data_IF_974362251926
#
_entry.id   IF_974362251926
#
_cell.length_a   1.000
_cell.length_b   1.000
_cell.length_c   1.000
_cell.angle_alpha   90.00
_cell.angle_beta   90.00
_cell.angle_gamma   90.00
#
_symmetry.space_group_name_H-M   'P 1'
#
loop_
_entity.id
_entity.type
_entity.pdbx_description
1 polymer ?
#
# COMPACT_ATOMS: atom_id res chain seq x y z
N UNK A 1 -88.10 27.22 -5.83
CA UNK A 1 -87.11 28.01 -6.17
C UNK A 1 -85.81 27.17 -5.11
N UNK A 2 -85.16 26.53 -5.30
CA UNK A 2 -84.00 26.13 -3.87
C UNK A 2 -83.07 27.30 -4.09
N UNK A 3 -82.46 28.08 -3.02
CA UNK A 3 -81.38 28.95 -2.99
C UNK A 3 -80.21 28.56 -3.05
N UNK A 4 -79.45 29.36 -4.34
CA UNK A 4 -78.30 29.14 -4.70
C UNK A 4 -77.45 29.32 -3.65
N UNK A 5 -76.64 28.51 -3.15
CA UNK A 5 -75.17 28.32 -1.97
C UNK A 5 -74.45 29.02 -2.29
N UNK A 6 -74.12 29.90 -1.63
CA UNK A 6 -72.86 30.87 -2.22
C UNK A 6 -71.59 29.88 -2.20
N UNK A 7 -70.69 29.77 -3.25
CA UNK A 7 -69.08 29.07 -2.75
C UNK A 7 -68.16 29.62 -2.01
N UNK A 8 -67.80 28.98 -1.58
CA UNK A 8 -67.02 28.81 -0.52
C UNK A 8 -65.60 29.48 -1.38
N UNK A 9 -64.57 30.64 -1.03
CA UNK A 9 -63.53 30.89 -2.03
C UNK A 9 -62.88 30.17 -2.10
N UNK A 10 -62.84 28.39 -1.10
CA UNK A 10 -61.81 27.38 -1.31
C UNK A 10 -61.99 26.59 -2.95
N UNK A 11 -63.11 26.84 -2.85
CA UNK A 11 -63.74 26.15 -4.17
C UNK A 11 -63.69 26.15 -5.57
N UNK A 12 -63.02 25.51 -7.18
CA UNK A 12 -63.41 25.87 -8.23
C UNK A 12 -64.65 25.06 -8.88
N UNK A 13 -65.06 25.94 -9.72
CA UNK A 13 -66.04 24.63 -11.06
C UNK A 13 -65.25 24.50 -12.34
N UNK A 14 -65.20 23.45 -12.60
CA UNK A 14 -65.01 23.04 -14.27
C UNK A 14 -65.98 22.23 -14.75
N UNK A 15 -66.72 22.46 -15.38
CA UNK A 15 -67.38 21.61 -16.20
C UNK A 15 -68.98 21.06 -15.81
N UNK A 16 -69.36 22.42 -14.67
CA UNK A 16 -70.31 22.13 -13.40
C UNK A 16 -69.88 21.11 -11.89
N UNK A 17 -68.82 20.73 -12.61
CA UNK A 17 -68.31 19.76 -11.06
C UNK A 17 -67.32 20.48 -9.95
N UNK A 18 -68.64 20.68 -8.81
CA UNK A 18 -67.52 21.34 -7.65
C UNK A 18 -66.05 20.79 -7.28
N UNK A 19 -65.19 21.02 -7.36
CA UNK A 19 -64.07 20.69 -6.46
C UNK A 19 -62.67 21.37 -5.39
N UNK A 20 -62.62 21.02 -4.65
CA UNK A 20 -62.10 22.15 -3.60
C UNK A 20 -60.66 21.66 -3.75
N UNK A 21 -59.81 23.00 -3.51
CA UNK A 21 -58.57 23.05 -3.59
C UNK A 21 -57.68 22.56 -3.33
N UNK A 22 -57.10 21.42 -3.08
CA UNK A 22 -56.30 20.77 -2.25
C UNK A 22 -54.63 21.71 -2.33
N UNK A 23 -54.73 22.08 -1.18
CA UNK A 23 -53.49 23.03 -0.41
C UNK A 23 -52.63 22.20 -0.73
N UNK A 24 -51.77 22.74 -1.80
CA UNK A 24 -50.20 22.47 -1.94
C UNK A 24 -49.63 21.94 -0.85
N UNK A 25 -49.44 20.43 -0.85
CA UNK A 25 -48.58 20.24 -0.04
C UNK A 25 -47.37 20.54 -0.28
N UNK A 26 -46.21 20.85 1.01
CA UNK A 26 -45.65 22.27 1.52
C UNK A 26 -44.84 21.66 0.25
N UNK A 27 -44.42 22.70 -0.44
CA UNK A 27 -43.04 22.68 -1.69
C UNK A 27 -41.35 22.95 -0.01
N UNK A 28 -41.75 23.54 1.03
CA UNK A 28 -41.21 23.56 1.85
C UNK A 28 -40.50 22.41 2.36
N UNK A 29 -41.36 21.73 2.98
CA UNK A 29 -40.75 20.21 3.63
C UNK A 29 -40.08 19.29 2.31
N UNK A 30 -40.51 19.24 0.65
CA UNK A 30 -39.88 18.66 0.40
C UNK A 30 -38.16 19.18 0.47
N UNK A 31 -37.90 20.29 0.05
CA UNK A 31 -36.70 21.03 -0.39
C UNK A 31 -35.47 20.95 1.21
N UNK A 32 -36.44 20.80 2.57
CA UNK A 32 -35.76 20.72 3.41
C UNK A 32 -35.11 19.39 3.98
N UNK A 33 -36.33 18.50 3.66
CA UNK A 33 -35.97 16.59 3.60
C UNK A 33 -35.02 15.94 2.72
N UNK A 34 -34.48 16.86 1.13
CA UNK A 34 -34.35 16.48 0.35
C UNK A 34 -32.82 16.73 0.56
N UNK A 35 -32.11 18.14 1.20
CA UNK A 35 -30.60 18.46 1.41
C UNK A 35 -30.30 17.75 2.76
N UNK A 36 -31.27 17.17 3.45
CA UNK A 36 -31.34 16.49 5.17
C UNK A 36 -30.63 15.11 4.56
N UNK A 37 -31.56 13.76 3.29
CA UNK A 37 -31.09 12.71 3.25
C UNK A 37 -29.95 13.01 2.22
N UNK A 38 -29.95 13.76 1.07
CA UNK A 38 -28.40 13.90 0.58
C UNK A 38 -27.30 14.33 1.51
N UNK A 39 -27.20 14.97 2.53
CA UNK A 39 -26.06 15.07 3.43
C UNK A 39 -26.02 14.15 4.04
N UNK A 40 -27.16 12.87 4.92
CA UNK A 40 -26.63 11.72 5.41
C UNK A 40 -26.40 10.45 4.45
N UNK A 41 -26.31 10.72 2.82
CA UNK A 41 -26.04 9.65 2.17
C UNK A 41 -24.63 10.17 1.81
N UNK A 42 -24.19 11.49 1.28
CA UNK A 42 -22.58 11.81 0.83
C UNK A 42 -21.76 11.73 1.81
N UNK A 43 -21.63 12.42 3.37
CA UNK A 43 -21.14 12.60 4.28
C UNK A 43 -20.53 10.95 4.90
N UNK A 44 -21.06 9.71 5.11
CA UNK A 44 -20.52 8.64 5.35
C UNK A 44 -19.15 8.53 4.01
N UNK A 45 -20.14 8.37 2.85
CA UNK A 45 -18.88 7.83 1.30
C UNK A 45 -17.30 8.82 1.47
N UNK A 46 -18.09 10.03 2.17
CA UNK A 46 -16.78 11.44 1.54
C UNK A 46 -15.90 10.96 2.80
N UNK A 47 -16.18 10.26 3.92
CA UNK A 47 -15.31 9.83 5.00
C UNK A 47 -14.80 8.60 4.70
N UNK A 48 -15.30 7.73 3.91
CA UNK A 48 -15.34 6.41 3.50
C UNK A 48 -14.05 6.31 2.91
N UNK A 49 -14.26 6.98 1.60
CA UNK A 49 -13.08 7.46 0.60
C UNK A 49 -12.39 8.13 1.07
N UNK A 50 -12.33 9.18 2.03
CA UNK A 50 -11.16 9.63 2.36
C UNK A 50 -9.80 8.55 3.29
N UNK A 51 -10.68 8.17 3.95
CA UNK A 51 -10.30 7.02 5.00
C UNK A 51 -9.53 6.20 4.48
N UNK A 52 -9.53 5.54 2.96
CA UNK A 52 -9.33 4.44 2.36
C UNK A 52 -8.17 5.06 1.28
N UNK A 53 -8.50 6.23 0.91
CA UNK A 53 -7.33 7.11 0.35
C UNK A 53 -5.73 7.10 0.91
N UNK A 54 -5.95 7.34 2.69
CA UNK A 54 -5.51 8.01 3.58
C UNK A 54 -4.49 6.87 4.00
N UNK A 55 -5.58 5.21 4.07
CA UNK A 55 -4.63 4.48 4.26
C UNK A 55 -3.72 4.11 2.98
N UNK A 56 -4.25 3.72 1.94
CA UNK A 56 -3.52 3.68 0.77
C UNK A 56 -2.62 4.66 0.66
N UNK A 57 -2.54 5.32 0.86
CA UNK A 57 -1.39 6.45 0.84
C UNK A 57 -0.12 6.30 2.14
N UNK A 58 -0.63 5.46 3.43
CA UNK A 58 0.00 5.38 3.89
C UNK A 58 0.95 4.10 3.77
N UNK A 59 0.16 3.14 3.18
CA UNK A 59 0.51 1.60 2.74
C UNK A 59 2.15 1.58 1.62
N UNK A 60 1.65 2.86 0.78
CA UNK A 60 2.51 3.20 0.10
C UNK A 60 3.85 3.55 0.51
N UNK A 61 3.72 4.27 1.07
CA UNK A 61 4.93 5.07 2.17
C UNK A 61 5.34 3.74 2.99
N UNK A 62 4.73 3.30 3.22
CA UNK A 62 5.59 2.22 4.71
C UNK A 62 5.80 0.92 3.84
N UNK A 63 5.03 -0.29 2.74
CA UNK A 63 5.77 -0.45 1.92
C UNK A 63 6.76 0.34 0.81
N UNK A 64 8.18 0.35 1.18
CA UNK A 64 9.34 0.81 0.70
C UNK A 64 9.53 -0.01 -0.79
N UNK A 65 9.62 0.20 -1.90
CA UNK A 65 10.32 0.23 -3.00
C UNK A 65 10.50 -1.24 -2.87
N UNK A 66 9.88 -2.11 -3.73
CA UNK A 66 10.29 -3.52 -3.17
C UNK A 66 11.66 -4.06 -3.90
N UNK A 67 12.51 -2.82 -4.85
CA UNK A 67 13.47 -3.05 -5.27
C UNK A 67 14.68 -2.46 -4.33
N UNK A 68 14.14 -2.19 -3.29
CA UNK A 68 14.68 -1.32 -1.64
C UNK A 68 15.77 -3.50 -1.29
N UNK A 69 14.98 -4.55 -1.75
CA UNK A 69 15.23 -5.52 -1.45
C UNK A 69 16.60 -6.20 -2.01
N UNK A 70 16.95 -5.57 -3.63
CA UNK A 70 17.92 -5.75 -4.52
C UNK A 70 18.87 -4.82 -4.00
N UNK A 71 18.70 -3.62 -3.48
CA UNK A 71 19.91 -2.62 -2.84
C UNK A 71 20.65 -3.26 -1.87
N UNK A 72 20.08 -3.39 -0.95
CA UNK A 72 20.25 -4.36 0.15
C UNK A 72 21.35 -5.61 0.04
N UNK A 73 20.92 -6.47 -1.11
CA UNK A 73 21.66 -7.83 -1.83
C UNK A 73 23.03 -7.14 -2.62
N UNK A 74 22.62 -5.96 -3.19
CA UNK A 74 23.98 -5.08 -3.60
C UNK A 74 25.09 -4.84 -3.08
N UNK A 75 25.04 -4.81 -1.57
CA UNK A 75 26.28 -4.82 -0.52
C UNK A 75 26.74 -5.86 -0.50
N UNK A 76 25.82 -7.04 -0.31
CA UNK A 76 26.38 -8.09 -0.21
C UNK A 76 27.28 -8.54 -0.96
N UNK A 77 26.86 -8.16 -2.78
CA UNK A 77 27.37 -8.77 -4.15
C UNK A 77 28.54 -7.51 -4.18
N UNK A 78 28.40 -6.29 -3.33
CA UNK A 78 29.49 -5.19 -3.52
C UNK A 78 30.93 -6.17 -3.11
N UNK A 79 31.90 -6.14 -4.28
CA UNK A 79 33.35 -6.69 -4.39
C UNK A 79 33.79 -5.81 -3.05
N UNK A 80 33.65 -6.77 -1.95
CA UNK A 80 34.73 -6.09 -0.31
C UNK A 80 36.21 -5.79 -1.11
N UNK A 81 36.63 -4.70 -1.57
CA UNK A 81 37.64 -4.14 -1.94
C UNK A 81 38.63 -4.92 -1.83
N UNK A 82 39.18 -5.54 -2.44
CA UNK A 82 40.11 -6.93 -2.73
C UNK A 82 41.04 -6.49 -1.48
N UNK A 83 40.61 -7.55 -0.16
CA UNK A 83 41.44 -7.25 0.95
C UNK A 83 42.28 -8.07 0.38
N UNK A 84 43.46 -7.45 0.50
CA UNK A 84 45.18 -8.62 -0.07
C UNK A 84 44.75 -9.44 1.08
N UNK A 85 44.86 -10.64 -0.01
CA UNK A 85 44.12 -11.88 0.45
C UNK A 85 45.20 -12.27 1.55
N UNK A 86 44.80 -13.17 2.76
CA UNK A 86 45.81 -13.13 3.98
C UNK A 86 46.96 -13.57 3.59
N UNK A 87 48.20 -13.26 4.55
CA UNK A 87 48.76 -13.42 4.02
C UNK A 87 49.10 -15.30 4.06
N UNK A 88 48.54 -15.54 5.39
CA UNK A 88 48.51 -17.07 5.47
C UNK A 88 47.55 -17.91 5.90
N UNK A 89 46.92 -18.66 6.09
CA UNK A 89 45.93 -19.50 6.45
C UNK A 89 45.44 -19.40 7.85
N UNK A 90 46.52 -18.55 8.66
CA UNK A 90 46.24 -18.97 10.13
C UNK A 90 45.44 -17.70 10.41
N UNK A 91 45.75 -16.66 9.37
CA UNK A 91 45.49 -14.92 9.68
C UNK A 91 43.94 -15.54 9.00
N UNK A 92 43.83 -16.01 7.45
CA UNK A 92 42.53 -16.44 7.31
C UNK A 92 41.18 -17.09 8.41
N UNK A 93 41.75 -18.39 8.63
CA UNK A 93 41.38 -18.53 10.04
C UNK A 93 40.41 -17.35 10.83
N UNK A 94 41.55 -16.55 11.21
CA UNK A 94 41.15 -15.81 12.41
C UNK A 94 40.21 -14.65 12.23
N UNK A 95 40.28 -14.84 10.74
CA UNK A 95 39.38 -13.80 9.81
C UNK A 95 37.90 -14.35 9.99
N UNK A 96 37.95 -15.88 9.93
CA UNK A 96 36.64 -16.59 9.03
C UNK A 96 36.59 -16.12 7.25
N UNK A 97 37.67 -16.11 6.97
CA UNK A 97 37.96 -16.36 6.04
C UNK A 97 38.78 -17.78 5.16
N UNK A 98 38.73 -18.95 5.96
CA UNK A 98 38.88 -19.91 5.80
C UNK A 98 37.85 -20.69 4.57
N UNK A 99 38.43 -22.09 3.59
CA UNK A 99 37.42 -22.38 3.19
C UNK A 99 37.14 -21.09 1.51
N UNK A 100 37.65 -20.85 1.32
CA UNK A 100 37.44 -19.67 -0.02
C UNK A 100 37.75 -20.24 -1.29
N UNK A 101 36.77 -19.84 -2.07
CA UNK A 101 37.11 -20.38 -3.52
C UNK A 101 37.79 -19.10 -4.69
N UNK A 102 38.17 -19.37 -5.65
CA UNK A 102 38.21 -18.16 -6.66
C UNK A 102 37.21 -16.83 -6.62
N UNK A 103 38.04 -15.31 -6.36
CA UNK A 103 36.60 -14.50 -6.31
C UNK A 103 35.79 -14.13 -4.91
N UNK A 104 36.65 -15.24 -3.85
CA UNK A 104 36.30 -14.82 -2.84
C UNK A 104 37.70 -14.10 -1.68
N UNK A 105 37.19 -13.12 -0.69
CA UNK A 105 38.48 -12.69 -0.07
C UNK A 105 39.17 -12.92 0.72
N UNK A 106 39.23 -14.64 1.02
CA UNK A 106 39.60 -15.10 1.73
C UNK A 106 40.53 -16.20 0.67
N UNK A 107 40.88 -16.09 -0.70
CA UNK A 107 41.32 -16.92 -1.49
C UNK A 107 42.73 -16.30 -2.55
N UNK A 108 43.86 -17.07 -2.67
CA UNK A 108 45.01 -16.69 -3.34
C UNK A 108 45.54 -18.07 -3.43
N UNK A 109 46.17 -17.80 -4.57
CA UNK A 109 46.49 -19.10 -5.02
C UNK A 109 48.07 -19.93 -4.35
N UNK A 110 48.34 -18.58 -3.53
CA UNK A 110 49.47 -18.79 -2.71
C UNK A 110 49.17 -19.54 -1.03
N UNK A 111 47.50 -19.84 -0.93
CA UNK A 111 46.98 -20.45 0.08
C UNK A 111 46.19 -21.47 -0.26
N UNK A 112 46.11 -21.89 -1.56
CA UNK A 112 45.86 -23.08 -2.05
C UNK A 112 47.47 -24.06 -2.38
N UNK A 113 47.49 -24.74 -1.33
CA UNK A 113 48.76 -25.43 -1.63
C UNK A 113 48.40 -26.62 -2.40
N UNK A 114 47.34 -27.42 -2.69
CA UNK A 114 47.33 -28.70 -3.61
C UNK A 114 46.50 -28.21 -4.91
N UNK A 115 46.76 -26.55 -5.03
CA UNK A 115 45.89 -26.08 -6.10
C UNK A 115 44.32 -26.56 -6.60
N UNK A 116 43.42 -27.36 -5.99
CA UNK A 116 41.90 -27.79 -6.12
C UNK A 116 41.16 -26.72 -6.24
N UNK A 117 41.62 -25.28 -5.68
CA UNK A 117 40.77 -24.43 -5.80
C UNK A 117 39.93 -23.98 -5.19
N UNK A 118 40.29 -24.77 -3.73
CA UNK A 118 39.72 -24.57 -2.40
C UNK A 118 41.02 -23.60 -1.31
N UNK A 119 40.88 -22.43 -0.71
CA UNK A 119 41.80 -22.42 0.09
C UNK A 119 41.78 -22.37 1.01
N UNK A 120 42.89 -22.51 2.12
CA UNK A 120 42.81 -22.82 3.98
C UNK A 120 41.85 -23.80 4.25
N UNK A 121 41.24 -24.73 3.53
CA UNK A 121 40.96 -25.60 3.76
C UNK A 121 40.89 -26.34 5.32
N UNK A 122 39.58 -26.48 5.83
CA UNK A 122 39.80 -27.29 7.02
C UNK A 122 40.01 -29.21 7.34
N UNK A 123 41.30 -29.12 7.02
CA UNK A 123 42.06 -30.33 7.07
C UNK A 123 42.81 -31.07 7.81
N UNK A 124 42.27 -32.02 9.12
CA UNK A 124 42.89 -33.26 9.55
C UNK A 124 42.83 -33.82 8.53
N UNK A 125 43.92 -33.61 7.51
CA UNK A 125 44.76 -35.23 6.62
C UNK A 125 43.74 -35.64 5.69
N UNK A 126 43.77 -35.89 4.64
CA UNK A 126 44.52 -36.69 3.79
C UNK A 126 45.67 -36.25 2.81
N UNK A 127 46.81 -37.18 3.32
CA UNK A 127 48.36 -37.20 2.33
C UNK A 127 47.81 -37.53 1.27
N UNK A 128 47.75 -37.38 -0.66
CA UNK A 128 48.40 -38.35 -1.47
C UNK A 128 49.84 -37.89 -1.51
#
# INVERSE_FOLDING_TARGET
MLPKRKKSPWQIEHNGVLYRRVQHLDEGFVSQWGRYLRRLLTTPLVVVTGLFAALFLLHHLTVGNPNAWRASNAFQSAPRTFQAAPRNCATARALGLDNARPGQAGYASHLDADGDGVACEPYFGKRR
#
